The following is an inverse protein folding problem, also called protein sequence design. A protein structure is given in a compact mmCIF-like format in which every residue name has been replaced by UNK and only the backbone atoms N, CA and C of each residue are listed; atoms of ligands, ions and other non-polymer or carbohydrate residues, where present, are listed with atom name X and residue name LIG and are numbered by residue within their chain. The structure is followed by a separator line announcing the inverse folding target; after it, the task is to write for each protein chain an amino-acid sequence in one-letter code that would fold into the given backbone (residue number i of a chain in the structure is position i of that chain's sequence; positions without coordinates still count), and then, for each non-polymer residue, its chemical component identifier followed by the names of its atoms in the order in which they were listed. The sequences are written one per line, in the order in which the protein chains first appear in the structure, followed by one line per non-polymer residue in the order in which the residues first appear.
data_IF_093210526862
#
_entry.id   IF_093210526862
#
_cell.length_a   1.000
_cell.length_b   1.000
_cell.length_c   1.000
_cell.angle_alpha   90.00
_cell.angle_beta   90.00
_cell.angle_gamma   90.00
#
_symmetry.space_group_name_H-M   'P 1'
#
loop_
_entity.id
_entity.type
_entity.pdbx_description
1 polymer ?
#
# COMPACT_ATOMS: atom_id res chain seq x y z
N UNK A 1 15.44 -6.10 -1.84
CA UNK A 1 13.97 -6.01 -2.36
C UNK A 1 14.05 -6.39 -3.41
N UNK A 2 13.25 -7.10 -3.94
CA UNK A 2 12.89 -7.77 -5.56
C UNK A 2 11.20 -7.50 -5.89
N UNK A 3 11.38 -7.44 -7.24
CA UNK A 3 9.24 -7.36 -7.40
C UNK A 3 9.31 -8.97 -8.02
N UNK A 4 8.63 -9.24 -7.75
CA UNK A 4 7.94 -10.72 -8.30
C UNK A 4 6.61 -10.23 -8.76
N UNK A 5 6.46 -10.65 -9.93
CA UNK A 5 5.33 -10.54 -10.91
C UNK A 5 4.30 -12.23 -11.09
N UNK A 6 3.14 -11.93 -10.68
CA UNK A 6 2.29 -13.02 -11.17
C UNK A 6 1.29 -12.44 -12.48
N UNK A 7 0.48 -13.18 -13.11
CA UNK A 7 0.28 -12.68 -14.59
C UNK A 7 -1.66 -13.77 -14.18
N UNK A 8 -2.44 -13.52 -14.68
CA UNK A 8 -3.52 -13.91 -15.30
C UNK A 8 -3.78 -13.64 -16.77
N UNK A 9 -4.18 -14.10 -17.46
CA UNK A 9 -4.50 -14.24 -18.75
C UNK A 9 -4.71 -15.14 -19.84
N UNK A 10 -5.18 -14.24 -20.90
CA UNK A 10 -5.71 -15.12 -22.45
C UNK A 10 -4.55 -15.82 -23.44
N UNK A 11 -3.18 -15.33 -23.38
CA UNK A 11 -2.36 -15.38 -24.47
C UNK A 11 -1.81 -17.03 -23.85
N UNK A 12 -1.11 -17.97 -24.95
CA UNK A 12 -0.30 -18.13 -24.41
C UNK A 12 1.30 -16.94 -24.85
N UNK A 13 1.92 -17.36 -23.97
CA UNK A 13 3.05 -15.82 -23.50
C UNK A 13 3.88 -16.12 -24.74
N UNK A 14 3.63 -15.24 -26.15
CA UNK A 14 3.75 -14.95 -27.15
C UNK A 14 5.60 -14.09 -27.43
N UNK A 15 5.75 -13.37 -26.14
CA UNK A 15 7.16 -12.75 -25.48
C UNK A 15 7.19 -13.49 -24.39
N UNK A 16 8.35 -13.75 -24.08
CA UNK A 16 9.14 -14.09 -22.64
C UNK A 16 9.09 -12.89 -22.86
N UNK A 17 8.40 -12.39 -21.22
CA UNK A 17 9.17 -13.22 -20.07
C UNK A 17 8.05 -13.29 -18.84
N UNK A 18 6.38 -13.66 -18.73
CA UNK A 18 5.66 -13.42 -17.89
C UNK A 18 5.52 -15.07 -17.39
N UNK A 19 5.88 -15.09 -15.56
CA UNK A 19 5.43 -15.86 -15.23
C UNK A 19 3.47 -15.76 -14.84
N UNK A 20 2.79 -16.91 -14.97
CA UNK A 20 1.57 -16.74 -14.70
C UNK A 20 0.28 -17.99 -15.45
N UNK A 21 -0.60 -17.74 -14.93
CA UNK A 21 -1.32 -18.77 -15.05
C UNK A 21 -2.44 -18.77 -16.44
N UNK A 22 -3.07 -19.38 -17.43
CA UNK A 22 -3.49 -19.49 -18.58
C UNK A 22 -5.36 -19.07 -18.27
N UNK A 23 -6.06 -18.62 -18.39
CA UNK A 23 -7.63 -18.59 -17.94
C UNK A 23 -8.09 -19.10 -19.67
N UNK A 24 -9.03 -20.41 -19.21
CA UNK A 24 -9.85 -21.37 -20.57
C UNK A 24 -10.91 -20.25 -20.65
N UNK A 25 -11.07 -19.77 -22.07
CA UNK A 25 -12.07 -19.20 -22.99
C UNK A 25 -11.90 -17.93 -22.42
N UNK A 26 -13.08 -17.14 -23.37
CA UNK A 26 -13.52 -15.71 -22.64
C UNK A 26 -14.06 -15.13 -21.79
N UNK A 27 -13.23 -14.23 -21.23
CA UNK A 27 -13.26 -13.86 -20.02
C UNK A 27 -14.30 -12.47 -19.37
N UNK A 28 -14.84 -11.82 -18.91
CA UNK A 28 -15.05 -10.16 -18.74
C UNK A 28 -13.90 -9.79 -17.99
N UNK A 29 -14.13 -8.65 -17.19
CA UNK A 29 -12.98 -7.62 -16.80
C UNK A 29 -12.75 -8.24 -15.73
N UNK A 30 -11.12 -8.36 -15.54
CA UNK A 30 -10.50 -9.00 -14.25
C UNK A 30 -9.75 -8.13 -13.50
N UNK A 31 -10.19 -7.98 -11.79
CA UNK A 31 -8.92 -7.15 -10.88
C UNK A 31 -8.65 -8.08 -9.85
N UNK A 32 -7.88 -7.93 -9.47
CA UNK A 32 -6.90 -8.18 -8.38
C UNK A 32 -6.98 -7.14 -6.60
N UNK A 33 -8.24 -7.28 -5.73
CA UNK A 33 -7.59 -7.13 -4.46
C UNK A 33 -6.77 -7.40 -3.71
N UNK A 34 -6.07 -7.06 -3.12
CA UNK A 34 -5.24 -7.48 -2.00
C UNK A 34 -5.42 -7.26 -0.42
N UNK A 35 -6.03 -8.43 0.05
CA UNK A 35 -6.91 -8.32 1.22
C UNK A 35 -6.08 -8.15 2.60
N UNK A 36 -4.81 -7.60 2.35
CA UNK A 36 -3.86 -7.41 3.85
C UNK A 36 -2.82 -8.44 4.17
N UNK A 37 -3.55 -9.35 3.95
CA UNK A 37 -2.83 -10.64 4.94
C UNK A 37 -1.61 -11.42 3.74
N UNK A 38 -0.92 -11.54 4.74
CA UNK A 38 0.33 -12.15 4.42
C UNK A 38 1.62 -13.00 4.82
N UNK A 39 1.85 -13.47 4.25
CA UNK A 39 3.40 -13.90 5.52
C UNK A 39 4.52 -14.51 4.60
N UNK A 40 5.53 -13.56 5.26
CA UNK A 40 6.68 -13.49 4.57
C UNK A 40 7.92 -14.33 5.93
N UNK A 41 9.19 -14.76 5.45
CA UNK A 41 9.66 -15.30 6.07
C UNK A 41 10.75 -14.27 6.72
N UNK A 42 11.27 -14.77 8.30
CA UNK A 42 11.40 -14.11 9.20
C UNK A 42 12.97 -13.03 8.65
N UNK A 43 13.09 -11.75 8.66
CA UNK A 43 14.25 -10.68 8.01
C UNK A 43 14.21 -10.66 6.99
N UNK A 44 13.11 -10.87 6.26
CA UNK A 44 12.96 -10.71 4.90
C UNK A 44 12.55 -9.40 4.32
N UNK A 45 13.09 -8.20 3.69
CA UNK A 45 12.47 -7.00 3.20
C UNK A 45 10.69 -7.40 2.51
N UNK A 46 10.51 -6.44 3.00
CA UNK A 46 8.40 -6.60 2.21
C UNK A 46 7.96 -4.82 2.00
N UNK A 47 7.10 -4.96 1.28
CA UNK A 47 7.04 -3.44 1.02
C UNK A 47 5.60 -3.42 -0.14
N UNK A 48 4.91 -4.36 0.24
CA UNK A 48 3.72 -4.69 -0.17
C UNK A 48 3.09 -5.30 -0.96
N UNK A 49 1.75 -5.41 -1.92
CA UNK A 49 1.15 -6.00 -3.03
C UNK A 49 0.62 -4.91 -3.74
N UNK A 50 1.12 -4.93 -5.49
CA UNK A 50 -0.11 -3.88 -5.92
C UNK A 50 -0.89 -5.20 -7.57
N UNK A 51 -2.45 -5.04 -7.35
CA UNK A 51 -3.42 -5.56 -7.52
C UNK A 51 -3.45 -5.09 -9.52
N UNK A 52 -3.98 -5.93 -10.11
CA UNK A 52 -4.73 -5.37 -11.19
C UNK A 52 -5.80 -4.64 -11.13
N UNK A 53 -6.10 -4.12 -12.70
CA UNK A 53 -7.58 -3.43 -12.50
C UNK A 53 -7.68 -3.63 -14.37
N UNK A 54 -8.36 -4.87 -15.01
CA UNK A 54 -8.29 -4.65 -16.45
C UNK A 54 -9.77 -4.41 -16.68
N UNK A 55 -10.03 -3.16 -17.46
CA UNK A 55 -11.08 -3.31 -18.15
C UNK A 55 -11.33 -3.97 -19.02
N UNK A 56 -12.43 -4.47 -19.55
CA UNK A 56 -12.78 -5.42 -21.15
C UNK A 56 -11.75 -4.86 -22.15
N UNK A 57 -11.20 -6.42 -22.42
CA UNK A 57 -9.91 -6.38 -23.47
C UNK A 57 -10.79 -6.33 -24.75
N UNK A 58 -10.28 -5.21 -25.64
CA UNK A 58 -10.69 -4.94 -26.85
C UNK A 58 -9.84 -6.37 -27.65
N UNK A 59 -11.24 -7.05 -28.24
CA UNK A 59 -10.86 -8.51 -28.85
C UNK A 59 -9.79 -7.84 -29.81
N UNK A 60 -8.68 -8.79 -29.48
CA UNK A 60 -7.59 -8.97 -30.51
C UNK A 60 -6.38 -9.05 -29.71
N UNK A 61 -6.39 -8.11 -28.33
CA UNK A 61 -5.59 -8.30 -27.11
C UNK A 61 -5.84 -8.84 -26.32
N UNK A 62 -5.20 -9.60 -25.42
CA UNK A 62 -5.68 -10.53 -24.28
C UNK A 62 -5.04 -9.49 -23.47
N UNK A 63 -5.84 -9.19 -22.22
CA UNK A 63 -5.41 -7.85 -21.45
C UNK A 63 -5.32 -8.81 -19.88
N UNK A 64 -4.11 -8.66 -19.82
CA UNK A 64 -3.42 -9.48 -18.42
C UNK A 64 -3.52 -8.98 -17.49
N UNK A 65 -4.04 -9.67 -15.97
CA UNK A 65 -4.50 -9.59 -14.88
C UNK A 65 -2.57 -9.65 -14.21
N UNK A 66 -2.25 -8.59 -13.96
CA UNK A 66 -0.38 -9.06 -13.33
C UNK A 66 -0.20 -8.56 -12.00
N UNK A 67 -0.18 -9.35 -10.97
CA UNK A 67 0.09 -8.96 -9.90
C UNK A 67 1.70 -8.30 -9.06
N UNK A 68 1.86 -7.58 -8.74
CA UNK A 68 2.98 -7.66 -8.02
C UNK A 68 3.42 -7.40 -6.52
N UNK A 69 4.15 -8.58 -6.07
CA UNK A 69 4.75 -8.71 -4.69
C UNK A 69 6.33 -8.16 -4.53
N UNK A 70 5.71 -7.17 -3.48
CA UNK A 70 7.46 -6.54 -3.19
C UNK A 70 8.24 -7.21 -2.03
N UNK A 71 9.05 -8.38 -1.97
CA UNK A 71 9.75 -9.02 -1.21
C UNK A 71 10.31 -9.42 -1.41
N UNK A 72 11.52 -9.98 -0.82
CA UNK A 72 12.57 -11.00 -1.09
C UNK A 72 12.23 -12.60 -1.11
N UNK A 73 13.29 -13.20 -1.46
CA UNK A 73 13.50 -14.49 -1.76
C UNK A 73 14.55 -15.41 -0.97
N UNK A 74 13.82 -15.72 -0.12
CA UNK A 74 14.25 -16.56 1.21
C UNK A 74 13.63 -17.78 1.57
N UNK A 75 13.32 -18.77 0.78
CA UNK A 75 12.58 -19.74 1.46
C UNK A 75 12.00 -19.70 3.23
N UNK A 76 10.89 -20.24 3.30
CA UNK A 76 10.79 -20.95 4.81
C UNK A 76 9.02 -21.54 4.82
N UNK A 77 9.43 -22.55 6.19
CA UNK A 77 8.27 -23.34 6.07
C UNK A 77 6.64 -22.21 6.51
N UNK A 78 7.32 -21.57 6.80
CA UNK A 78 6.29 -20.06 7.62
C UNK A 78 4.90 -19.94 6.41
N UNK A 79 5.37 -19.45 5.13
CA UNK A 79 4.65 -19.01 4.43
C UNK A 79 4.23 -20.06 3.81
N UNK A 80 4.59 -20.91 3.98
CA UNK A 80 4.17 -22.20 2.90
C UNK A 80 2.86 -22.65 4.18
N UNK A 81 3.02 -22.70 5.32
CA UNK A 81 2.04 -23.28 6.15
C UNK A 81 0.82 -22.52 6.39
N UNK A 82 1.10 -21.27 5.68
CA UNK A 82 0.39 -19.75 5.54
C UNK A 82 -0.48 -20.13 4.50
N UNK A 83 -0.11 -20.58 3.07
CA UNK A 83 -0.42 -20.80 1.84
C UNK A 83 -1.76 -21.82 2.21
N UNK A 84 -1.17 -23.43 3.05
CA UNK A 84 -1.42 -24.34 3.54
C UNK A 84 -3.15 -24.20 3.79
N UNK A 85 -3.21 -23.34 4.82
CA UNK A 85 -4.41 -22.93 5.41
C UNK A 85 -5.07 -22.02 4.70
N UNK A 86 -4.84 -21.79 3.75
CA UNK A 86 -6.06 -20.87 3.18
C UNK A 86 -6.21 -21.42 1.76
N UNK A 87 -6.20 -22.36 1.46
CA UNK A 87 -6.62 -23.02 -0.11
C UNK A 87 -6.78 -24.15 0.21
N UNK A 88 -8.07 -24.94 -0.21
CA UNK A 88 -8.85 -26.07 -0.45
C UNK A 88 -8.21 -27.04 -1.32
N UNK A 89 -7.17 -26.21 -2.05
CA UNK A 89 -6.94 -26.97 -3.30
C UNK A 89 -5.88 -26.16 -4.23
N UNK A 90 -4.55 -26.64 -4.44
CA UNK A 90 -3.85 -25.70 -5.27
C UNK A 90 -2.73 -26.20 -6.81
N UNK A 91 -2.97 -25.61 -7.02
CA UNK A 91 -1.76 -26.36 -8.95
C UNK A 91 -0.36 -24.96 -8.23
N UNK A 92 0.39 -25.54 -8.84
CA UNK A 92 1.69 -24.56 -9.46
C UNK A 92 2.28 -24.78 -10.78
N UNK A 93 3.27 -23.45 -11.34
CA UNK A 93 3.73 -22.97 -12.42
C UNK A 93 4.61 -23.97 -12.98
N UNK A 94 5.63 -24.43 -12.56
CA UNK A 94 6.99 -24.71 -13.28
C UNK A 94 8.15 -25.43 -11.80
N UNK A 95 8.40 -26.30 -11.98
CA UNK A 95 9.10 -26.98 -10.98
C UNK A 95 9.13 -27.02 -9.97
N UNK A 96 7.73 -27.29 -9.29
CA UNK A 96 7.01 -27.78 -8.26
C UNK A 96 7.50 -29.08 -7.91
N UNK A 97 7.92 -29.45 -6.95
CA UNK A 97 8.22 -30.90 -6.44
C UNK A 97 6.31 -31.32 -5.41
N UNK A 98 5.40 -30.30 -5.89
CA UNK A 98 4.44 -30.84 -5.48
C UNK A 98 3.09 -30.23 -6.01
N UNK A 99 2.11 -30.21 -5.71
CA UNK A 99 0.99 -28.81 -5.59
C UNK A 99 0.87 -28.37 -4.44
N UNK A 100 0.88 -28.83 -3.16
CA UNK A 100 1.57 -27.54 -2.36
C UNK A 100 3.36 -27.76 -1.73
N UNK A 101 3.55 -26.56 -1.47
CA UNK A 101 4.76 -26.69 -1.46
C UNK A 101 4.66 -26.69 0.43
N UNK A 102 6.65 -26.82 0.37
CA UNK A 102 7.12 -27.18 1.75
C UNK A 102 7.72 -25.93 2.49
N UNK A 103 8.31 -25.22 1.38
CA UNK A 103 9.06 -24.17 1.81
C UNK A 103 8.75 -22.64 0.21
N UNK A 104 8.17 -21.35 1.11
CA UNK A 104 8.02 -20.26 0.17
C UNK A 104 8.66 -18.89 1.16
N UNK A 105 9.12 -18.52 -0.18
CA UNK A 105 9.47 -17.06 0.29
C UNK A 105 8.48 -16.03 0.96
N UNK A 106 7.40 -16.28 0.36
CA UNK A 106 6.28 -15.39 0.92
C UNK A 106 5.04 -16.11 0.56
N UNK A 107 3.73 -15.97 0.62
CA UNK A 107 2.45 -15.68 0.43
C UNK A 107 1.64 -14.97 1.07
N UNK A 108 0.40 -14.85 0.22
CA UNK A 108 -0.70 -13.64 0.13
C UNK A 108 -2.11 -14.38 -0.01
N UNK A 109 -2.93 -13.13 0.79
CA UNK A 109 -4.16 -13.73 0.24
C UNK A 109 -5.10 -12.36 -0.38
N UNK A 110 -5.93 -12.57 -1.41
CA UNK A 110 -6.36 -11.35 -1.83
C UNK A 110 -7.99 -11.56 -2.88
N UNK A 111 -8.38 -11.07 -3.79
CA UNK A 111 -9.86 -11.53 -4.04
C UNK A 111 -9.53 -11.34 -5.75
N UNK A 112 -9.65 -12.25 -6.54
CA UNK A 112 -9.74 -11.70 -7.98
C UNK A 112 -11.24 -12.10 -8.32
N UNK A 113 -11.29 -11.03 -8.87
CA UNK A 113 -13.10 -11.05 -9.59
C UNK A 113 -12.79 -11.26 -11.41
N UNK A 114 -13.57 -11.82 -11.74
CA UNK A 114 -13.69 -11.85 -13.49
C UNK A 114 -14.77 -12.42 -14.15
N UNK A 115 -15.32 -11.22 -14.53
CA UNK A 115 -16.64 -11.17 -15.08
C UNK A 115 -17.42 -10.49 -14.16
N UNK A 116 -17.24 -9.97 -13.12
CA UNK A 116 -17.72 -9.36 -11.88
C UNK A 116 -18.43 -10.22 -10.68
N UNK A 117 -18.01 -11.41 -10.97
CA UNK A 117 -17.53 -12.28 -10.05
C UNK A 117 -16.23 -12.02 -9.33
N UNK A 118 -16.33 -12.52 -7.55
CA UNK A 118 -15.21 -12.59 -6.69
C UNK A 118 -15.00 -13.55 -6.14
N UNK A 119 -13.63 -13.94 -5.90
CA UNK A 119 -13.64 -15.56 -5.97
C UNK A 119 -12.15 -14.68 -4.88
N UNK A 120 -12.42 -15.55 -3.70
CA UNK A 120 -10.62 -15.66 -2.55
C UNK A 120 -9.91 -16.40 -3.52
N UNK A 121 -8.40 -15.92 -3.49
CA UNK A 121 -7.31 -16.94 -3.71
C UNK A 121 -6.48 -16.21 -2.99
N UNK A 122 -5.47 -17.59 -3.15
CA UNK A 122 -3.97 -17.66 -2.68
C UNK A 122 -3.15 -17.44 -3.06
N UNK A 123 -1.92 -16.52 -3.29
CA UNK A 123 -0.69 -17.17 -3.92
C UNK A 123 0.30 -16.87 -3.49
N UNK A 124 1.18 -17.98 -3.58
CA UNK A 124 2.86 -18.26 -2.98
C UNK A 124 3.73 -18.67 -4.19
N UNK A 125 5.13 -18.09 -3.87
CA UNK A 125 6.56 -17.78 -4.49
C UNK A 125 7.23 -18.78 -3.81
N UNK A 126 8.18 -19.98 -4.30
CA UNK A 126 9.04 -20.56 -4.00
C UNK A 126 10.20 -19.87 -5.01
N UNK A 127 11.49 -20.54 -4.47
CA UNK A 127 12.62 -20.37 -4.92
C UNK A 127 13.68 -22.22 -5.29
N UNK A 128 13.03 -22.44 -5.85
CA UNK A 128 13.96 -23.84 -6.64
C UNK A 128 15.52 -23.56 -6.85
N UNK A 129 15.94 -24.13 -6.18
CA UNK A 129 17.81 -24.51 -6.61
C UNK A 129 18.20 -23.93 -7.66
N UNK A 130 17.31 -23.99 -9.05
CA UNK A 130 18.03 -23.00 -10.24
C UNK A 130 18.01 -21.58 -10.47
N UNK A 131 17.37 -21.10 -8.93
CA UNK A 131 17.12 -19.84 -9.56
C UNK A 131 16.17 -18.74 -10.40
N UNK A 132 14.78 -19.98 -10.80
CA UNK A 132 13.99 -19.91 -11.72
C UNK A 132 12.87 -19.31 -10.12
N UNK A 133 12.05 -18.77 -10.22
CA UNK A 133 10.65 -18.33 -9.57
C UNK A 133 9.33 -19.43 -9.97
N UNK A 134 8.99 -20.09 -8.50
CA UNK A 134 7.99 -20.69 -8.74
C UNK A 134 6.80 -20.33 -8.42
N UNK A 135 5.32 -20.64 -8.55
CA UNK A 135 4.36 -20.24 -7.95
C UNK A 135 3.15 -21.28 -8.00
N UNK A 136 2.52 -21.05 -7.15
CA UNK A 136 1.51 -21.76 -6.19
C UNK A 136 0.29 -20.53 -6.04
N UNK A 137 -0.92 -21.22 -6.46
CA UNK A 137 -2.58 -20.74 -6.60
C UNK A 137 -3.46 -21.62 -6.09
N UNK A 138 -4.47 -21.01 -5.21
CA UNK A 138 -5.67 -21.79 -5.05
C UNK A 138 -6.39 -20.80 -4.09
N UNK A 139 -7.04 -21.38 -3.50
CA UNK A 139 -8.19 -20.59 -2.46
C UNK A 139 -9.13 -21.42 -1.89
N UNK A 140 -9.93 -20.75 -0.96
CA UNK A 140 -10.66 -21.45 -0.38
C UNK A 140 -11.89 -21.92 -1.19
N UNK A 141 -12.71 -23.41 -1.41
CA UNK A 141 -13.62 -23.73 -2.15
C UNK A 141 -12.94 -24.04 -3.52
N UNK A 142 -11.77 -23.43 -3.74
CA UNK A 142 -11.18 -24.10 -5.04
C UNK A 142 -10.89 -25.45 -5.00
N UNK A 143 -10.88 -25.84 -6.24
CA UNK A 143 -10.97 -27.59 -6.57
C UNK A 143 -10.40 -28.00 -7.93
N UNK A 144 -9.75 -29.35 -8.04
CA UNK A 144 -8.85 -29.45 -9.05
C UNK A 144 -9.57 -30.03 -10.24
N UNK A 145 -10.24 -29.07 -11.27
CA UNK A 145 -11.18 -29.33 -11.85
C UNK A 145 -11.13 -31.40 -13.03
N UNK A 146 -12.67 -31.18 -12.43
CA UNK A 146 -13.28 -32.80 -12.66
C UNK A 146 -12.26 -33.40 -14.31
N UNK A 147 -12.58 -32.51 -15.39
CA UNK A 147 -12.28 -32.93 -16.35
C UNK A 147 -10.88 -32.75 -16.78
N UNK A 148 -9.72 -32.12 -15.71
CA UNK A 148 -8.28 -32.05 -16.01
C UNK A 148 -7.51 -31.89 -14.94
N UNK A 149 -6.44 -32.71 -14.36
CA UNK A 149 -5.67 -32.50 -13.51
C UNK A 149 -5.02 -31.51 -13.30
N UNK A 150 -4.57 -30.63 -14.46
CA UNK A 150 -3.52 -29.80 -14.47
C UNK A 150 -4.33 -28.00 -14.28
N UNK A 151 -5.65 -28.14 -14.09
CA UNK A 151 -6.32 -27.06 -14.13
C UNK A 151 -7.40 -27.04 -12.62
N UNK A 152 -7.46 -26.11 -12.32
CA UNK A 152 -7.73 -25.35 -10.63
C UNK A 152 -9.13 -24.49 -11.54
N UNK A 153 -10.09 -24.85 -11.10
CA UNK A 153 -11.39 -24.31 -10.74
C UNK A 153 -12.15 -23.79 -9.74
N UNK A 154 -12.71 -22.50 -9.90
CA UNK A 154 -13.32 -21.18 -9.14
C UNK A 154 -14.00 -22.67 -8.25
N UNK A 155 -14.96 -22.06 -6.90
CA UNK A 155 -15.59 -22.74 -6.41
C UNK A 155 -17.20 -23.09 -7.01
N UNK A 156 -17.80 -22.40 -7.71
CA UNK A 156 -18.76 -22.42 -8.80
C UNK A 156 -18.48 -23.11 -10.03
N UNK A 157 -17.11 -23.70 -10.15
CA UNK A 157 -17.20 -24.26 -11.67
C UNK A 157 -17.29 -23.17 -12.94
N UNK A 158 -17.46 -22.24 -12.63
CA UNK A 158 -17.27 -21.02 -13.66
C UNK A 158 -15.98 -20.96 -14.68
N UNK A 159 -14.67 -20.76 -14.16
CA UNK A 159 -13.75 -20.92 -14.51
C UNK A 159 -12.35 -21.64 -13.93
N UNK A 160 -11.87 -22.35 -15.09
CA UNK A 160 -10.71 -22.91 -14.82
C UNK A 160 -9.12 -22.25 -15.35
N UNK A 161 -8.17 -22.66 -14.68
CA UNK A 161 -7.02 -22.02 -14.97
C UNK A 161 -5.99 -23.11 -14.70
N UNK A 162 -5.41 -23.29 -15.71
CA UNK A 162 -4.22 -23.89 -16.12
C UNK A 162 -2.85 -23.57 -15.80
N UNK A 163 -1.40 -23.74 -15.10
CA UNK A 163 -0.25 -23.66 -15.36
C UNK A 163 0.09 -23.54 -17.19
N UNK A 164 1.02 -22.33 -17.63
CA UNK A 164 0.55 -22.15 -18.45
C UNK A 164 2.25 -22.77 -18.99
N UNK A 165 2.26 -23.85 -20.25
CA UNK A 165 3.82 -24.60 -20.46
C UNK A 165 4.51 -23.27 -20.89
N UNK A 166 5.82 -23.64 -20.82
CA UNK A 166 6.96 -23.10 -21.36
C UNK A 166 7.56 -21.85 -20.51
N UNK A 167 8.53 -22.25 -19.46
CA UNK A 167 9.36 -20.96 -19.40
C UNK A 167 10.93 -20.95 -19.25
N UNK A 168 11.27 -20.66 -20.43
CA UNK A 168 12.86 -20.37 -20.10
C UNK A 168 13.58 -19.17 -20.06
N UNK A 169 14.43 -19.09 -19.05
CA UNK A 169 14.87 -18.09 -18.92
C UNK A 169 14.67 -16.48 -19.10
N UNK A 170 14.53 -15.83 -17.68
CA UNK A 170 15.05 -14.14 -17.87
C UNK A 170 15.88 -13.72 -16.95
N UNK A 171 16.73 -13.18 -17.60
CA UNK A 171 17.43 -12.18 -17.54
C UNK A 171 16.28 -10.88 -17.07
N UNK A 172 16.40 -10.28 -16.00
CA UNK A 172 16.24 -9.49 -14.89
C UNK A 172 15.75 -7.84 -16.32
N UNK A 173 14.69 -7.76 -16.18
CA UNK A 173 14.27 -6.42 -16.69
C UNK A 173 13.36 -5.52 -15.25
N UNK A 174 14.65 -4.79 -15.09
CA UNK A 174 14.14 -3.28 -14.24
C UNK A 174 13.02 -2.51 -14.93
N UNK A 175 12.08 -2.85 -14.76
CA UNK A 175 11.04 -1.64 -14.86
C UNK A 175 10.84 -1.03 -13.77
N UNK A 176 11.99 0.22 -14.29
CA UNK A 176 11.51 1.20 -13.06
C UNK A 176 10.03 1.45 -13.10
N UNK A 177 9.16 1.58 -12.29
CA UNK A 177 8.10 2.36 -11.86
C UNK A 177 8.48 3.87 -12.01
N UNK A 178 7.99 4.90 -12.77
CA UNK A 178 8.80 5.91 -13.24
C UNK A 178 8.34 6.89 -11.92
N UNK A 179 7.39 6.55 -10.89
CA UNK A 179 7.51 7.50 -9.92
C UNK A 179 8.35 7.34 -9.03
N UNK A 180 9.55 8.93 -9.49
CA UNK A 180 10.80 8.15 -8.47
C UNK A 180 10.47 9.31 -7.49
N UNK A 181 10.81 8.66 -6.10
CA UNK A 181 10.63 9.57 -4.96
C UNK A 181 10.93 10.98 -5.38
N UNK A 182 9.98 12.05 -4.57
CA UNK A 182 10.44 12.88 -4.15
C UNK A 182 10.60 13.68 -2.90
N UNK A 183 10.76 14.88 -2.60
CA UNK A 183 11.05 15.06 -0.89
C UNK A 183 9.78 15.99 -1.69
N UNK A 184 8.89 15.64 -0.15
CA UNK A 184 7.68 16.70 0.62
C UNK A 184 7.78 17.11 1.57
N UNK A 185 7.93 17.90 2.06
CA UNK A 185 8.15 19.05 2.88
C UNK A 185 7.06 19.42 3.56
N UNK A 186 6.73 19.61 5.02
CA UNK A 186 5.71 20.28 5.17
C UNK A 186 6.36 20.75 6.38
N UNK A 187 5.91 22.15 7.22
CA UNK A 187 6.49 22.37 8.53
C UNK A 187 5.78 22.54 9.61
N UNK A 188 5.93 22.69 11.16
CA UNK A 188 5.25 22.41 12.08
C UNK A 188 5.91 23.48 12.55
N UNK A 189 4.83 24.30 12.85
CA UNK A 189 5.74 26.13 13.51
C UNK A 189 5.26 26.22 14.94
N UNK A 190 5.40 26.44 15.57
CA UNK A 190 5.46 27.16 16.85
C UNK A 190 5.62 28.54 17.68
N UNK A 191 6.29 28.92 16.29
CA UNK A 191 6.10 30.84 16.21
C UNK A 191 5.94 30.82 14.99
N UNK A 192 4.62 31.72 14.48
CA UNK A 192 4.15 32.44 13.57
C UNK A 192 4.38 34.03 13.53
N UNK A 193 5.23 34.77 13.88
CA UNK A 193 6.36 35.78 14.95
C UNK A 193 4.91 36.83 15.22
N UNK A 194 3.59 35.81 15.62
CA UNK A 194 2.87 36.48 16.20
C UNK A 194 2.21 36.50 18.26
N UNK A 195 3.39 36.20 18.33
CA UNK A 195 3.89 35.76 20.13
C UNK A 195 2.34 34.71 20.42
N UNK A 196 2.27 33.55 19.58
CA UNK A 196 2.12 32.37 20.23
C UNK A 196 3.17 31.78 21.06
N UNK A 197 2.13 31.74 22.42
CA UNK A 197 2.93 31.29 23.73
C UNK A 197 3.05 29.65 23.78
N UNK A 198 3.65 29.15 22.29
CA UNK A 198 3.61 27.23 22.28
C UNK A 198 4.77 27.23 22.43
N UNK A 199 5.64 26.39 23.58
CA UNK A 199 6.94 25.14 23.89
C UNK A 199 7.49 25.16 22.21
N UNK A 200 8.39 24.96 22.13
CA UNK A 200 9.03 24.38 21.13
C UNK A 200 8.48 22.64 21.37
N UNK A 201 8.39 22.25 19.67
CA UNK A 201 7.84 21.18 18.75
C UNK A 201 8.84 19.91 18.85
N UNK A 202 8.79 18.71 18.52
CA UNK A 202 10.29 17.28 18.17
C UNK A 202 8.58 16.79 17.54
N UNK A 203 9.04 16.23 16.56
CA UNK A 203 8.53 15.49 15.54
C UNK A 203 9.57 14.07 15.48
N UNK A 204 8.78 12.76 15.81
CA UNK A 204 9.73 11.27 15.69
C UNK A 204 8.84 10.98 15.08
N UNK A 205 8.90 10.21 13.48
CA UNK A 205 8.72 9.38 13.01
C UNK A 205 8.49 7.69 13.08
N UNK A 206 7.62 6.90 13.75
CA UNK A 206 6.99 5.97 14.24
C UNK A 206 7.63 4.88 13.68
N UNK A 207 7.93 5.05 12.33
CA UNK A 207 8.56 3.69 11.84
C UNK A 207 7.02 3.29 10.49
N UNK A 208 5.78 3.75 10.83
CA UNK A 208 4.81 3.40 10.47
C UNK A 208 4.38 4.16 9.17
N UNK A 209 4.03 4.17 7.90
CA UNK A 209 3.77 4.50 6.21
C UNK A 209 2.66 3.82 5.55
N UNK A 210 2.29 4.59 4.66
CA UNK A 210 1.48 4.02 3.51
C UNK A 210 1.50 4.77 2.75
N UNK A 211 1.74 3.86 1.44
CA UNK A 211 2.18 4.71 0.34
C UNK A 211 1.12 4.39 -1.08
N UNK A 212 0.93 4.89 -1.79
CA UNK A 212 0.34 4.31 -3.35
C UNK A 212 1.17 3.13 -3.61
N UNK A 213 0.18 2.20 -4.35
CA UNK A 213 0.70 0.87 -4.82
C UNK A 213 2.09 1.61 -5.97
N UNK A 214 2.66 0.62 -6.33
CA UNK A 214 4.18 1.24 -7.34
C UNK A 214 4.64 2.48 -6.77
N UNK A 215 4.55 3.14 -5.28
CA UNK A 215 5.03 4.15 -4.94
C UNK A 215 6.44 4.04 -4.45
N UNK A 216 7.18 4.78 -4.82
CA UNK A 216 8.87 4.61 -3.84
C UNK A 216 8.22 5.36 -2.42
N UNK A 217 8.99 4.66 -1.12
CA UNK A 217 9.12 5.31 -0.08
C UNK A 217 10.82 5.52 0.38
N UNK A 218 11.55 6.75 0.73
CA UNK A 218 12.65 6.81 0.73
C UNK A 218 12.75 7.12 2.19
N UNK A 219 13.17 8.01 2.86
CA UNK A 219 13.79 8.19 4.04
C UNK A 219 12.32 9.54 4.58
N UNK A 220 12.69 9.64 5.65
CA UNK A 220 11.60 10.45 6.83
C UNK A 220 12.57 11.21 7.27
N UNK A 221 12.96 12.66 7.09
CA UNK A 221 13.76 13.25 8.03
C UNK A 221 12.61 13.99 8.74
N UNK A 222 13.04 14.18 10.45
CA UNK A 222 11.98 14.58 11.48
C UNK A 222 12.95 15.43 12.01
N UNK A 223 12.58 16.06 13.15
CA UNK A 223 12.95 16.57 13.66
C UNK A 223 12.77 16.08 15.48
N UNK A 224 13.67 15.25 15.73
CA UNK A 224 13.87 14.47 16.98
C UNK A 224 14.25 15.33 18.50
N UNK A 225 14.56 16.65 17.87
CA UNK A 225 14.75 17.75 19.24
C UNK A 225 14.19 19.04 19.00
N UNK A 226 13.98 19.82 19.97
CA UNK A 226 12.84 20.67 20.37
C UNK A 226 13.37 22.14 19.36
N UNK A 227 12.67 22.00 18.73
CA UNK A 227 12.87 23.31 17.70
C UNK A 227 11.36 24.20 17.84
N UNK A 228 11.63 25.72 17.14
CA UNK A 228 10.42 26.49 17.14
C UNK A 228 9.85 26.48 15.85
N UNK A 229 10.60 25.43 14.61
CA UNK A 229 9.96 25.07 13.80
C UNK A 229 10.87 24.40 12.68
N UNK A 230 9.89 22.97 12.50
CA UNK A 230 10.53 21.99 12.19
C UNK A 230 10.00 21.35 11.21
N UNK A 231 11.07 21.39 10.37
CA UNK A 231 10.64 20.99 8.73
C UNK A 231 10.84 19.64 8.72
N UNK A 232 9.71 18.66 8.33
CA UNK A 232 9.26 17.59 7.95
C UNK A 232 9.29 16.91 6.89
N UNK A 233 10.32 15.88 6.32
CA UNK A 233 10.79 15.93 4.74
C UNK A 233 10.81 14.61 4.32
N UNK A 234 9.53 14.43 3.63
CA UNK A 234 9.46 12.45 3.16
C UNK A 234 9.81 12.41 1.68
N UNK A 235 10.61 11.68 1.50
CA UNK A 235 10.93 10.93 -0.25
C UNK A 235 9.82 10.26 0.00
N UNK A 236 8.92 10.65 -1.17
CA UNK A 236 8.38 9.92 -1.39
C UNK A 236 7.47 10.03 -2.76
N UNK A 237 6.86 8.80 -3.82
CA UNK A 237 6.54 9.19 -5.01
C UNK A 237 4.78 9.71 -4.47
N UNK A 238 4.23 10.53 -5.62
CA UNK A 238 3.22 11.11 -5.90
C UNK A 238 2.38 10.53 -6.80
N UNK A 239 1.61 9.30 -5.97
CA UNK A 239 0.17 8.79 -7.15
C UNK A 239 -0.98 8.40 -5.88
N UNK A 240 -1.71 9.57 -5.68
CA UNK A 240 -2.98 9.64 -5.27
C UNK A 240 -3.65 8.54 -5.40
N UNK A 241 -3.94 7.84 -4.43
CA UNK A 241 -4.92 6.56 -3.96
C UNK A 241 -5.57 6.51 -2.90
N UNK A 242 -7.03 5.80 -3.12
CA UNK A 242 -7.89 5.59 -2.26
C UNK A 242 -7.39 4.79 -0.32
N UNK A 243 -7.12 3.72 -0.88
CA UNK A 243 -6.14 3.03 -0.26
C UNK A 243 -5.39 3.72 1.42
N UNK A 244 -4.63 5.09 0.93
CA UNK A 244 -3.74 5.66 1.66
C UNK A 244 -4.58 6.99 2.20
N UNK A 245 -5.79 7.14 1.48
CA UNK A 245 -6.53 7.82 2.60
C UNK A 245 -7.08 7.21 3.41
N UNK A 246 -7.54 6.25 3.16
CA UNK A 246 -8.69 5.00 4.20
C UNK A 246 -7.89 4.75 5.02
N UNK A 247 -6.56 4.52 5.08
CA UNK A 247 -5.54 4.29 5.86
C UNK A 247 -5.23 5.85 7.12
N UNK A 248 -4.74 6.51 6.28
CA UNK A 248 -4.96 8.24 6.89
C UNK A 248 -6.41 8.21 7.82
N UNK A 249 -7.38 8.55 7.68
CA UNK A 249 -8.92 8.18 7.75
C UNK A 249 -8.74 7.63 9.46
N UNK A 250 -8.68 6.28 9.37
CA UNK A 250 -8.16 5.10 10.31
C UNK A 250 -6.91 5.74 11.50
N UNK A 251 -6.28 6.16 11.27
CA UNK A 251 -5.30 6.70 11.96
C UNK A 251 -5.38 8.49 12.56
N UNK A 252 -6.48 9.01 11.98
CA UNK A 252 -6.91 10.48 12.13
C UNK A 252 -8.40 10.72 12.05
N UNK A 253 -9.23 10.30 12.49
CA UNK A 253 -10.68 10.27 12.67
C UNK A 253 -11.18 11.65 12.48
N UNK A 254 -10.56 12.40 12.87
CA UNK A 254 -10.58 14.09 13.22
C UNK A 254 -9.13 14.59 12.56
N UNK A 255 -9.34 15.35 11.29
CA UNK A 255 -7.83 15.80 10.76
C UNK A 255 -8.61 17.21 10.14
N UNK A 256 -7.42 18.02 10.04
CA UNK A 256 -7.69 19.26 9.53
C UNK A 256 -6.40 19.02 7.93
N UNK A 257 -6.17 20.13 7.27
CA UNK A 257 -5.56 20.27 6.29
C UNK A 257 -5.36 21.46 5.79
N UNK A 258 -3.94 21.99 5.09
CA UNK A 258 -3.46 22.72 5.06
C UNK A 258 -3.43 22.95 3.09
N UNK A 259 -3.77 24.35 3.00
CA UNK A 259 -3.81 24.81 1.35
C UNK A 259 -4.75 24.57 0.40
N UNK A 260 -5.02 24.48 -0.24
CA UNK A 260 -6.63 24.25 -1.27
C UNK A 260 -6.91 22.68 -0.92
N UNK A 261 -7.46 22.87 -0.06
CA UNK A 261 -8.67 21.20 -0.01
C UNK A 261 -10.14 21.86 0.27
N UNK A 262 -10.96 20.94 -0.14
CA UNK A 262 -12.46 20.43 -0.37
C UNK A 262 -12.96 19.91 1.15
N UNK A 263 -12.34 19.35 1.25
CA UNK A 263 -12.52 18.40 2.65
C UNK A 263 -11.50 18.84 4.20
N UNK A 264 -11.84 18.36 5.15
CA UNK A 264 -11.09 17.57 6.15
C UNK A 264 -10.52 16.02 6.25
N UNK A 265 -11.38 15.38 5.78
CA UNK A 265 -11.02 13.82 5.17
C UNK A 265 -10.58 14.08 3.83
N UNK A 266 -9.35 13.22 3.23
CA UNK A 266 -9.11 13.43 1.73
C UNK A 266 -9.81 11.80 1.53
N UNK A 267 -10.06 11.91 -0.07
CA UNK A 267 -10.45 10.94 -0.85
C UNK A 267 -9.30 10.21 -1.03
N UNK A 268 -8.38 10.48 -1.21
CA UNK A 268 -6.84 10.43 -2.09
C UNK A 268 -5.92 10.72 -1.24
N UNK A 269 -4.53 9.95 -1.38
CA UNK A 269 -3.48 10.46 -0.63
C UNK A 269 -2.58 10.00 -1.64
N UNK A 270 -1.40 10.45 -2.01
CA UNK A 270 -0.30 10.31 -1.97
C UNK A 270 0.53 9.00 -1.22
N UNK A 271 0.98 9.48 0.04
CA UNK A 271 1.29 8.84 1.06
C UNK A 271 0.74 9.37 2.20
N UNK A 272 0.83 8.85 3.58
CA UNK A 272 0.62 8.98 4.61
C UNK A 272 1.42 8.50 5.74
N UNK A 273 2.25 8.88 7.17
CA UNK A 273 2.72 8.66 7.88
C UNK A 273 2.55 9.02 9.22
N UNK A 274 2.61 8.04 10.13
CA UNK A 274 2.53 8.66 11.79
C UNK A 274 4.04 8.70 12.43
N UNK A 275 4.09 9.35 13.31
CA UNK A 275 4.93 10.02 14.27
C UNK A 275 4.37 10.52 15.94
N UNK A 276 4.90 10.73 16.35
CA UNK A 276 4.79 11.16 17.89
C UNK A 276 5.60 12.92 17.56
N UNK A 277 4.36 14.18 17.83
CA UNK A 277 4.75 14.98 18.03
C UNK A 277 4.24 15.03 20.05
N UNK A 278 5.47 15.85 20.09
CA UNK A 278 5.56 16.40 21.36
C UNK A 278 6.15 18.35 21.79
N UNK A 279 4.97 18.64 22.10
CA UNK A 279 4.62 19.98 22.77
C UNK A 279 5.35 20.08 23.88
N UNK A 280 6.34 20.42 24.22
CA UNK A 280 6.51 21.17 25.57
C UNK A 280 7.05 19.99 26.15
N UNK A 281 6.43 19.04 27.32
CA UNK A 281 6.35 18.10 28.10
C UNK A 281 5.21 16.93 27.69
N UNK A 282 4.80 17.01 26.52
CA UNK A 282 3.82 15.95 26.33
C UNK A 282 3.84 15.35 25.33
N UNK A 283 3.46 14.69 24.93
CA UNK A 283 3.34 13.81 23.61
C UNK A 283 2.07 13.51 23.08
N UNK A 284 2.12 13.38 21.68
CA UNK A 284 0.59 13.22 20.89
C UNK A 284 0.83 12.64 20.02
N UNK A 285 0.37 11.42 19.48
CA UNK A 285 0.21 10.85 18.40
C UNK A 285 -0.33 11.83 16.86
N UNK A 286 0.33 11.86 16.42
CA UNK A 286 0.31 12.48 14.88
C UNK A 286 0.54 11.59 13.28
N UNK A 287 -0.70 11.70 12.66
CA UNK A 287 -0.59 11.52 11.38
C UNK A 287 -0.52 12.38 10.51
N UNK A 288 0.62 12.70 9.50
CA UNK A 288 0.46 13.07 8.24
C UNK A 288 0.14 12.49 6.78
N UNK A 289 -0.86 13.50 6.23
CA UNK A 289 -1.12 12.38 4.79
C UNK A 289 -0.57 13.36 3.59
N UNK A 290 0.23 13.09 2.71
CA UNK A 290 -0.02 14.49 1.81
C UNK A 290 -0.87 13.92 0.32
N UNK A 291 -1.73 14.88 -0.62
CA UNK A 291 -2.29 14.76 -1.19
C UNK A 291 -1.67 16.17 -2.30
N UNK A 292 -2.68 16.20 -3.62
CA UNK A 292 -2.22 17.51 -4.09
C UNK A 292 -3.95 17.77 -4.55
N UNK A 293 -3.91 19.28 -4.66
CA UNK A 293 -5.30 19.61 -5.57
C UNK A 293 -4.96 20.07 -7.19
N UNK A 294 -3.94 20.22 -7.21
CA UNK A 294 -3.86 20.34 -8.84
C UNK A 294 -1.90 20.08 -9.07
N UNK A 295 -1.56 19.74 -10.85
CA UNK A 295 -0.57 19.71 -10.73
C UNK A 295 0.48 20.57 -10.54
N UNK A 296 1.59 20.13 -9.31
CA UNK A 296 2.63 21.13 -9.02
C UNK A 296 1.55 21.78 -7.50
N UNK A 297 1.02 21.73 -7.46
CA UNK A 297 0.36 22.13 -5.79
C UNK A 297 -0.45 20.81 -4.81
N UNK A 298 0.86 20.76 -3.62
CA UNK A 298 0.39 19.37 -2.52
C UNK A 298 -0.01 20.50 -1.48
N UNK A 299 -1.46 19.33 -0.81
CA UNK A 299 -1.69 19.92 0.16
C UNK A 299 -1.85 18.90 1.14
N UNK A 300 -1.75 19.11 2.60
CA UNK A 300 -1.55 18.07 3.65
C UNK A 300 -2.48 17.89 4.68
N UNK A 301 -2.61 16.97 5.20
CA UNK A 301 -3.66 16.08 5.61
C UNK A 301 -2.88 15.92 7.19
N UNK A 302 -3.58 16.99 8.17
CA UNK A 302 -3.08 16.02 9.78
C UNK A 302 -3.85 15.91 10.82
N UNK A 303 -3.84 15.23 11.77
CA UNK A 303 -4.40 14.86 12.83
C UNK A 303 -4.08 13.74 13.45
N UNK A 304 -5.06 12.81 13.97
CA UNK A 304 -4.38 11.83 14.86
C UNK A 304 -5.64 10.98 15.71
N UNK A 305 -5.03 10.00 16.54
CA UNK A 305 -6.01 9.39 17.54
C UNK A 305 -6.48 10.18 18.84
N UNK A 306 -7.66 10.22 18.99
CA UNK A 306 -8.25 11.07 20.11
C UNK A 306 -8.22 12.88 19.85
N UNK A 307 -7.88 13.56 18.73
CA UNK A 307 -7.71 14.50 18.34
C UNK A 307 -9.32 14.91 18.30
N UNK A 308 -9.69 16.48 18.13
CA UNK A 308 -11.05 16.66 18.51
C UNK A 308 -11.07 18.34 18.03
N UNK A 309 -12.38 18.61 16.58
CA UNK A 309 -12.28 19.74 16.52
C UNK A 309 -12.37 21.08 17.68
N UNK A 310 -11.90 22.11 16.87
CA UNK A 310 -11.78 23.23 18.48
C UNK A 310 -12.16 24.30 17.29
N UNK A 311 -12.51 25.53 18.11
CA UNK A 311 -12.36 26.93 17.59
C UNK A 311 -10.89 27.69 16.53
N UNK A 312 -10.82 28.37 16.09
CA UNK A 312 -9.79 28.88 15.55
C UNK A 312 -8.63 29.51 16.44
N UNK A 313 -7.51 28.76 16.30
CA UNK A 313 -6.16 29.03 17.39
C UNK A 313 -5.88 30.41 16.63
N UNK A 314 -5.50 30.65 15.78
CA UNK A 314 -5.35 32.11 14.84
C UNK A 314 -6.49 31.95 14.11
N UNK A 315 -7.02 33.01 13.78
CA UNK A 315 -7.98 33.81 13.42
C UNK A 315 -8.87 33.18 11.94
N UNK A 316 -9.46 32.72 11.63
CA UNK A 316 -10.47 32.46 10.24
C UNK A 316 -11.03 30.86 9.98
N UNK A 317 -9.73 29.67 10.68
CA UNK A 317 -9.74 28.74 10.03
C UNK A 317 -9.72 27.57 11.34
N UNK A 318 -10.99 26.48 11.44
CA UNK A 318 -11.12 25.98 12.77
C UNK A 318 -10.09 24.55 12.75
N UNK A 319 -9.46 25.17 13.82
CA UNK A 319 -8.14 23.71 14.39
C UNK A 319 -8.59 22.25 14.49
N UNK A 320 -7.69 21.66 14.87
CA UNK A 320 -8.00 20.58 15.65
C UNK A 320 -7.10 20.58 16.78
N UNK A 321 -7.29 20.04 18.09
CA UNK A 321 -6.62 20.20 19.31
C UNK A 321 -6.28 19.10 19.88
N UNK A 322 -5.28 18.95 21.07
CA UNK A 322 -5.02 17.57 21.20
C UNK A 322 -5.89 17.08 22.06
N UNK A 323 -5.77 15.25 22.52
CA UNK A 323 -6.70 14.97 23.51
C UNK A 323 -6.64 15.48 24.58
N UNK A 324 -6.06 16.29 25.01
CA UNK A 324 -5.82 16.75 26.06
C UNK A 324 -6.78 18.43 26.13
N UNK A 325 -6.93 18.96 25.29
CA UNK A 325 -7.61 20.08 25.02
C UNK A 325 -6.30 21.51 24.91
N UNK A 326 -4.83 20.91 25.11
CA UNK A 326 -4.24 21.90 25.36
C UNK A 326 -3.36 23.08 24.78
N UNK A 327 -3.34 21.91 23.61
CA UNK A 327 -2.71 22.92 21.97
C UNK A 327 -3.95 22.31 21.31
N UNK A 328 -3.92 23.26 20.09
CA UNK A 328 -4.07 23.53 18.79
C UNK A 328 -3.30 23.83 17.63
N UNK A 329 -3.61 22.67 16.36
CA UNK A 329 -2.92 22.48 15.28
C UNK A 329 -3.72 23.19 14.09
N UNK A 330 -3.25 24.07 13.66
CA UNK A 330 -4.43 24.71 12.16
C UNK A 330 -3.61 25.14 11.26
N UNK A 331 -4.13 25.27 9.74
CA UNK A 331 -3.31 25.90 8.97
C UNK A 331 -2.51 27.09 9.13
N UNK A 332 -1.62 27.05 8.75
CA UNK A 332 -0.24 28.66 9.03
C UNK A 332 -0.61 29.56 7.84
N UNK A 333 0.11 30.26 7.75
CA UNK A 333 -0.03 31.61 6.88
C UNK A 333 0.80 31.27 5.42
N UNK A 334 1.52 30.03 5.35
CA UNK A 334 2.84 29.95 4.29
C UNK A 334 2.09 28.88 4.52
N UNK A 335 2.19 28.10 2.79
CA UNK A 335 1.87 26.83 2.09
C UNK A 335 3.13 25.47 1.78
N UNK A 336 3.63 24.82 2.36
CA UNK A 336 2.39 24.02 3.77
C UNK A 336 3.10 23.98 4.73
N UNK A 337 2.01 25.05 5.79
CA UNK A 337 2.79 25.08 7.25
C UNK A 337 1.26 24.78 8.31
N UNK A 338 1.63 24.09 9.34
CA UNK A 338 0.76 23.52 10.48
C UNK A 338 1.06 24.70 11.86
N UNK A 339 0.23 25.42 11.81
CA UNK A 339 0.66 26.11 12.93
C UNK A 339 0.27 24.90 14.38
N UNK A 340 1.06 25.72 14.94
CA UNK A 340 1.16 24.69 16.65
C UNK A 340 0.91 26.10 17.50
N UNK A 341 0.25 26.19 18.78
CA UNK A 341 -0.36 26.85 19.58
C UNK A 341 -1.15 26.47 20.78
N UNK A 342 -1.54 27.12 22.22
CA UNK A 342 -1.60 27.02 23.07
C UNK A 342 -3.26 27.46 22.83
N UNK A 343 -4.28 26.07 23.38
CA UNK A 343 -5.65 26.85 23.45
C UNK A 343 -5.92 27.15 24.58
N UNK A 344 -6.60 28.57 24.95
CA UNK A 344 -7.07 29.39 25.66
C UNK A 344 -8.10 28.83 26.41
N UNK A 345 -7.99 28.12 27.53
CA UNK A 345 -9.11 27.96 27.84
C UNK A 345 -10.53 29.09 28.22
N UNK A 346 -11.38 28.83 27.22
CA UNK A 346 -12.80 29.61 27.26
C UNK A 346 -13.55 29.60 28.54
#
# INVERSE_FOLDING_TARGET
MQSNNFTFGNSTPTTPPTTGVQMVGTYGPMSFDFSGNYSVTEGQPWNGVTGCQVANGTSGTAANCEINVQAGRHNSAGPAQFFAQNVSAALCSWECGGSMPSNLNFAITGTITIGGTSYPITLGQGSPSGGEENWWWGGPGWQVCQSSSSELCTPDGAWSFSSGNEMTTQSQTNVASTSTEVPNTVNLNSDNGTSTNAPPVMFTYSGDSQISAGGQFGSVTDCPTPVMNCAITINASRNKTTPVAQWFTANAPVAQCTGLCNSTQPSQLNFAITGTLTIGSKSYPLTLGQGSSSPGVNNWWFGGPGWTSCDPITSGTPGICTPDGAYGLQEGNTDPEILVAVVSPS
#
